data_IF_082238969282
#
_entry.id   IF_082238969282
#
_cell.length_a   1.000
_cell.length_b   1.000
_cell.length_c   1.000
_cell.angle_alpha   90.00
_cell.angle_beta   90.00
_cell.angle_gamma   90.00
#
_symmetry.space_group_name_H-M   'P 1'
#
loop_
_entity.id
_entity.type
_entity.pdbx_description
1 polymer ?
#
# COMPACT_ATOMS: atom_id res chain seq x y z
N UNK A 1 6.02 4.16 1.68
CA UNK A 1 7.31 4.78 1.81
C UNK A 1 8.00 4.80 3.72
N UNK A 2 7.97 3.32 3.98
CA UNK A 2 8.34 3.53 5.62
C UNK A 2 10.07 3.36 5.30
N UNK A 3 10.25 4.23 6.61
CA UNK A 3 11.93 4.18 6.62
C UNK A 3 12.13 2.64 7.54
N UNK A 4 11.55 2.20 8.59
CA UNK A 4 11.78 1.33 9.15
C UNK A 4 11.47 -0.33 8.66
N UNK A 5 12.22 -1.21 9.60
CA UNK A 5 12.19 -2.51 9.18
C UNK A 5 12.02 -3.26 9.90
N UNK A 6 11.42 -3.47 11.54
CA UNK A 6 11.23 -3.07 12.47
C UNK A 6 10.07 -4.35 12.92
N UNK A 7 9.57 -4.75 11.79
CA UNK A 7 8.42 -5.78 12.02
C UNK A 7 6.85 -5.16 12.77
N UNK A 8 6.93 -3.95 13.12
CA UNK A 8 5.56 -3.15 13.51
C UNK A 8 6.41 -3.21 15.21
N UNK A 9 7.69 -3.54 15.75
CA UNK A 9 7.55 -3.77 16.86
C UNK A 9 7.45 -2.19 17.90
N UNK A 10 8.03 -1.00 17.09
CA UNK A 10 7.95 0.23 17.85
C UNK A 10 6.75 0.68 17.87
N UNK A 11 5.40 0.11 16.93
CA UNK A 11 3.73 0.37 17.03
C UNK A 11 3.33 -0.36 17.93
N UNK A 12 3.62 -1.34 18.10
CA UNK A 12 3.24 -2.44 19.19
C UNK A 12 3.60 -1.90 20.23
N UNK A 13 5.10 -2.05 21.00
CA UNK A 13 5.39 -1.25 21.93
C UNK A 13 4.67 0.40 23.00
N UNK A 14 4.70 1.17 21.38
CA UNK A 14 3.95 2.66 21.55
C UNK A 14 2.23 2.16 21.80
N UNK A 15 1.81 1.04 21.67
CA UNK A 15 0.39 0.57 21.87
C UNK A 15 0.45 -0.13 23.01
N UNK A 16 1.22 -0.41 23.55
CA UNK A 16 1.51 -1.15 25.33
C UNK A 16 1.75 -2.02 24.71
N UNK A 17 2.39 -3.01 24.18
CA UNK A 17 3.15 -4.24 24.23
C UNK A 17 4.16 -4.10 25.14
N UNK A 18 5.07 -5.58 25.66
CA UNK A 18 6.34 -5.14 26.17
C UNK A 18 6.96 -6.26 25.26
N UNK A 19 8.25 -5.76 25.16
CA UNK A 19 9.20 -6.77 24.19
C UNK A 19 10.24 -6.51 24.79
N UNK A 20 10.76 -7.77 25.15
CA UNK A 20 11.84 -8.47 26.23
C UNK A 20 12.73 -9.08 25.93
N UNK A 21 14.08 -8.63 26.24
CA UNK A 21 15.39 -9.26 26.57
C UNK A 21 15.00 -10.33 27.16
N UNK A 22 16.25 -11.31 27.38
CA UNK A 22 16.55 -12.46 28.34
C UNK A 22 17.13 -11.87 29.53
N UNK A 23 17.08 -10.83 30.22
CA UNK A 23 17.09 -10.40 31.19
C UNK A 23 15.66 -9.49 32.09
N UNK A 24 15.06 -9.64 30.98
CA UNK A 24 13.10 -9.02 31.27
C UNK A 24 12.97 -7.44 30.97
N UNK A 25 14.09 -6.87 30.51
CA UNK A 25 14.17 -5.65 30.41
C UNK A 25 13.50 -5.29 28.93
N UNK A 26 13.39 -3.54 28.54
CA UNK A 26 12.18 -3.84 27.44
C UNK A 26 13.46 -3.46 26.31
N UNK A 27 13.08 -4.15 24.97
CA UNK A 27 14.35 -3.54 23.33
C UNK A 27 14.52 -2.20 23.16
N UNK A 28 15.31 -1.71 23.04
CA UNK A 28 15.33 -0.60 22.56
C UNK A 28 14.46 -0.08 20.91
N UNK A 29 14.42 0.60 20.47
CA UNK A 29 13.55 0.48 19.32
C UNK A 29 15.03 0.08 17.59
N UNK A 30 13.60 -0.41 16.94
CA UNK A 30 14.70 -0.59 15.39
C UNK A 30 15.10 -1.98 15.56
N UNK A 31 14.79 -2.77 14.21
CA UNK A 31 14.81 -4.16 13.74
C UNK A 31 15.67 -5.38 14.33
N UNK A 32 16.96 -4.41 14.14
CA UNK A 32 18.25 -5.20 15.07
C UNK A 32 18.10 -5.81 16.53
N UNK A 33 17.39 -5.00 16.99
CA UNK A 33 16.88 -5.35 18.83
C UNK A 33 15.87 -6.43 18.77
N UNK A 34 15.22 -6.64 17.84
CA UNK A 34 14.42 -8.02 17.52
C UNK A 34 15.42 -9.36 17.80
N UNK A 35 16.68 -9.42 17.16
CA UNK A 35 17.34 -10.88 17.31
C UNK A 35 17.79 -11.16 18.88
N UNK A 36 17.18 -10.11 19.81
CA UNK A 36 17.61 -10.23 21.18
C UNK A 36 15.84 -10.55 22.28
N UNK A 37 14.89 -9.90 21.16
CA UNK A 37 13.74 -10.83 21.65
C UNK A 37 13.80 -11.97 22.43
N UNK A 38 13.25 -12.12 23.62
CA UNK A 38 13.44 -13.48 24.23
C UNK A 38 11.45 -13.63 24.59
N UNK A 39 10.87 -12.16 24.76
CA UNK A 39 9.19 -12.76 25.42
C UNK A 39 8.69 -11.62 24.59
N UNK A 40 7.89 -11.71 24.17
CA UNK A 40 6.61 -10.68 24.45
C UNK A 40 5.52 -11.05 24.88
N UNK A 41 4.87 -9.54 25.33
CA UNK A 41 3.88 -9.85 26.51
C UNK A 41 2.91 -8.83 25.30
N UNK A 42 1.83 -9.11 25.57
CA UNK A 42 0.59 -8.36 24.87
C UNK A 42 -1.13 -7.94 26.10
N UNK A 43 -0.44 -8.08 26.86
CA UNK A 43 -1.54 -7.83 28.11
C UNK A 43 -2.11 -6.48 28.52
N UNK A 44 -0.94 -5.75 28.60
CA UNK A 44 -0.93 -4.52 28.29
C UNK A 44 -0.84 -3.19 27.75
N UNK A 45 -1.34 -4.05 26.20
CA UNK A 45 -2.05 -3.93 24.94
C UNK A 45 -3.52 -2.75 25.40
N UNK A 46 -3.50 -1.35 25.02
CA UNK A 46 -4.53 -0.35 25.31
C UNK A 46 -6.10 -1.03 25.16
N UNK A 47 -6.41 -0.79 25.27
CA UNK A 47 -8.30 -1.73 25.95
C UNK A 47 -9.16 -1.33 25.10
N UNK A 48 -8.82 -0.12 24.24
CA UNK A 48 -9.55 0.21 23.38
C UNK A 48 -9.54 -0.54 21.93
N UNK A 49 -8.31 -0.95 21.79
CA UNK A 49 -7.81 -1.74 19.92
C UNK A 49 -9.01 -3.09 20.51
N UNK A 50 -8.70 -3.80 21.43
CA UNK A 50 -10.16 -4.86 21.56
C UNK A 50 -11.48 -4.27 21.13
N UNK A 51 -11.59 -2.89 21.46
CA UNK A 51 -13.07 -2.86 20.49
C UNK A 51 -12.72 -1.48 19.54
N UNK A 52 -11.85 -1.93 18.78
CA UNK A 52 -11.38 -0.55 17.55
C UNK A 52 -11.68 -1.99 15.87
N UNK A 53 -12.51 -1.47 15.17
CA UNK A 53 -12.07 -2.33 14.01
C UNK A 53 -10.96 -1.44 13.29
N UNK A 54 -9.95 -2.39 12.86
CA UNK A 54 -8.88 -1.85 12.29
C UNK A 54 -8.78 -2.63 10.79
N UNK A 55 -8.34 -1.36 10.17
CA UNK A 55 -8.20 -1.37 8.76
C UNK A 55 -7.20 -1.22 8.38
N UNK A 56 -6.27 -2.08 7.83
CA UNK A 56 -4.70 -1.93 6.77
C UNK A 56 -5.01 -1.56 5.02
N UNK A 57 -5.40 -0.45 4.74
CA UNK A 57 -5.44 -0.04 3.77
C UNK A 57 -3.43 -0.39 2.84
N UNK A 58 -3.37 -1.41 2.09
CA UNK A 58 -2.05 -1.80 1.48
C UNK A 58 -2.47 -2.23 0.26
N UNK A 59 -1.50 -1.87 -0.62
CA UNK A 59 -1.71 -2.94 -2.31
C UNK A 59 -0.06 -3.91 -1.87
N UNK A 60 0.46 -3.54 -0.84
CA UNK A 60 1.28 -4.79 -0.51
C UNK A 60 1.15 -5.87 -0.30
N UNK A 61 1.75 -7.09 -1.44
CA UNK A 61 1.20 -8.69 -1.17
C UNK A 61 2.03 -9.65 -0.92
N UNK A 62 3.58 -8.89 -0.49
CA UNK A 62 4.97 -9.21 -0.38
C UNK A 62 4.60 -10.09 1.15
N UNK A 63 4.94 -11.11 1.87
CA UNK A 63 5.15 -12.03 3.10
C UNK A 63 5.88 -11.07 3.88
N UNK A 64 6.31 -11.58 5.66
CA UNK A 64 7.12 -11.02 5.89
C UNK A 64 8.13 -11.25 5.99
N UNK A 65 8.78 -12.96 5.69
CA UNK A 65 9.87 -13.45 5.45
C UNK A 65 10.59 -13.86 4.01
N UNK A 66 11.55 -14.60 3.82
CA UNK A 66 12.04 -15.08 2.83
C UNK A 66 12.29 -14.76 1.56
N UNK A 67 12.28 -14.66 0.23
CA UNK A 67 13.11 -14.00 -1.11
C UNK A 67 11.85 -13.30 -1.33
N UNK A 68 10.96 -13.25 -1.38
CA UNK A 68 9.69 -11.97 -1.52
C UNK A 68 9.71 -11.35 -0.48
N UNK A 69 10.11 -11.52 1.09
CA UNK A 69 10.04 -11.07 2.00
C UNK A 69 10.03 -9.32 2.00
N UNK A 70 10.16 -8.87 3.34
CA UNK A 70 10.36 -7.07 3.55
C UNK A 70 11.50 -6.63 3.26
N UNK A 71 12.41 -7.55 3.62
CA UNK A 71 14.15 -7.39 3.73
C UNK A 71 14.41 -7.67 2.09
N UNK A 72 14.13 -8.59 1.50
CA UNK A 72 14.73 -8.75 0.06
C UNK A 72 14.33 -7.80 -0.78
N UNK A 73 13.28 -7.37 -0.42
CA UNK A 73 12.50 -6.49 -1.51
C UNK A 73 12.35 -4.93 -0.90
N UNK A 74 12.71 -4.46 0.24
CA UNK A 74 12.17 -3.34 0.32
C UNK A 74 13.67 -2.68 1.33
N UNK A 75 14.48 -3.47 1.96
CA UNK A 75 15.23 -3.04 2.97
C UNK A 75 16.63 -2.30 2.07
N UNK A 76 17.15 -2.68 1.07
CA UNK A 76 18.15 -2.18 0.00
C UNK A 76 17.75 -0.66 -0.20
N UNK A 77 16.36 -0.24 -0.47
CA UNK A 77 15.89 1.49 -1.00
C UNK A 77 16.02 1.63 0.60
N UNK A 78 16.07 1.56 1.59
CA UNK A 78 15.95 2.26 3.20
C UNK A 78 17.36 1.87 3.67
N UNK A 79 18.39 1.46 3.03
CA UNK A 79 19.57 2.13 3.24
C UNK A 79 20.17 1.02 3.87
N UNK A 80 19.52 -0.31 3.66
CA UNK A 80 20.25 -1.49 4.31
C UNK A 80 20.97 -2.17 3.26
N UNK A 81 22.55 -2.49 3.41
CA UNK A 81 23.76 -3.36 3.65
C UNK A 81 23.46 -4.54 3.18
N UNK A 82 23.93 -5.52 2.69
CA UNK A 82 23.85 -6.89 2.36
C UNK A 82 23.87 -7.86 3.73
N UNK A 83 24.58 -7.69 4.95
CA UNK A 83 24.95 -8.09 6.32
C UNK A 83 23.81 -7.19 6.86
N UNK A 84 23.51 -5.97 7.65
CA UNK A 84 22.33 -5.80 7.34
C UNK A 84 20.90 -6.60 7.37
N UNK A 85 20.84 -6.75 5.99
CA UNK A 85 19.74 -7.49 5.19
C UNK A 85 19.62 -9.06 6.16
N UNK A 86 20.87 -9.64 6.28
CA UNK A 86 20.66 -10.72 6.96
C UNK A 86 20.39 -11.26 8.46
N UNK A 87 20.81 -10.02 8.81
CA UNK A 87 20.57 -9.58 10.40
C UNK A 87 18.94 -8.90 10.27
N UNK A 88 18.49 -8.15 9.67
CA UNK A 88 16.65 -7.95 9.64
C UNK A 88 16.21 -9.30 9.63
N UNK A 89 16.97 -10.11 8.60
CA UNK A 89 15.85 -11.61 8.04
C UNK A 89 15.76 -12.11 9.47
N UNK A 90 17.17 -12.34 10.22
CA UNK A 90 17.58 -13.21 11.15
C UNK A 90 16.48 -12.90 12.42
N UNK A 91 16.77 -11.41 12.53
CA UNK A 91 15.63 -10.47 13.67
C UNK A 91 14.33 -10.80 13.41
N UNK A 92 13.63 -10.78 12.22
CA UNK A 92 12.19 -10.73 12.21
C UNK A 92 11.71 -12.05 12.25
N UNK A 93 12.56 -13.25 11.78
CA UNK A 93 12.02 -14.47 11.82
C UNK A 93 12.25 -14.59 13.28
N UNK A 94 13.04 -14.32 14.36
CA UNK A 94 12.59 -14.33 16.04
C UNK A 94 11.44 -13.65 16.30
N UNK A 95 11.10 -12.53 15.83
CA UNK A 95 10.06 -11.65 15.94
C UNK A 95 8.79 -12.21 15.91
N UNK A 96 8.61 -13.57 14.33
CA UNK A 96 7.70 -13.60 13.98
C UNK A 96 7.29 -14.97 14.97
N UNK A 97 8.35 -15.97 15.33
CA UNK A 97 8.16 -16.95 16.85
C UNK A 97 7.52 -16.53 17.61
N UNK A 98 8.16 -15.42 17.92
CA UNK A 98 7.47 -15.00 19.85
C UNK A 98 5.47 -14.56 19.44
N UNK A 99 5.59 -14.04 18.24
CA UNK A 99 3.89 -13.20 17.53
C UNK A 99 3.33 -14.51 17.47
N UNK A 100 3.89 -15.56 17.08
CA UNK A 100 3.10 -17.15 16.94
C UNK A 100 2.81 -17.61 17.81
N UNK A 101 3.74 -17.59 18.76
CA UNK A 101 3.43 -18.50 20.10
C UNK A 101 2.85 -17.46 20.56
N UNK A 102 2.34 -16.02 20.54
CA UNK A 102 1.74 -15.39 21.61
C UNK A 102 0.73 -15.37 20.77
N UNK A 103 0.33 -15.80 19.76
CA UNK A 103 -1.21 -15.01 19.22
C UNK A 103 -1.68 -16.27 18.43
N UNK A 104 -1.16 -17.60 18.43
CA UNK A 104 -1.44 -19.08 18.63
C UNK A 104 -1.67 -18.77 16.81
N UNK A 105 -1.28 -18.15 15.95
CA UNK A 105 -1.28 -18.38 14.68
C UNK A 105 -0.13 -17.75 14.41
N UNK A 106 0.35 -18.59 12.49
CA UNK A 106 1.30 -17.83 12.25
C UNK A 106 0.97 -17.37 10.66
N UNK A 107 1.06 -15.85 10.58
CA UNK A 107 0.83 -14.92 9.90
C UNK A 107 1.76 -14.24 8.52
N UNK A 108 2.91 -14.92 8.84
CA UNK A 108 4.49 -14.61 8.05
C UNK A 108 4.02 -14.66 6.97
N UNK A 109 3.43 -15.55 6.20
CA UNK A 109 3.05 -15.67 4.79
C UNK A 109 1.61 -15.37 4.17
N UNK A 110 1.17 -14.39 4.96
CA UNK A 110 -0.50 -13.78 5.13
C UNK A 110 0.26 -12.45 3.89
N UNK A 111 -0.72 -11.90 3.21
CA UNK A 111 -0.16 -11.12 1.98
C UNK A 111 -0.39 -10.10 2.90
N UNK A 112 0.18 -8.86 2.79
CA UNK A 112 0.25 -7.76 3.15
C UNK A 112 1.27 -8.22 4.44
N UNK A 113 1.74 -9.06 4.85
CA UNK A 113 2.11 -9.44 6.26
C UNK A 113 4.07 -8.27 6.05
N UNK A 114 4.41 -8.49 4.97
CA UNK A 114 5.72 -7.19 4.55
C UNK A 114 5.70 -5.86 4.05
N UNK A 115 4.10 -5.51 4.04
CA UNK A 115 4.17 -4.35 3.96
C UNK A 115 4.69 -3.18 5.44
N UNK A 116 5.36 -2.38 5.00
CA UNK A 116 5.91 -1.19 5.72
C UNK A 116 7.18 -1.64 6.97
N UNK A 117 7.98 -2.77 6.05
CA UNK A 117 8.67 -2.99 7.11
C UNK A 117 8.32 -4.44 8.28
N UNK A 118 6.97 -4.78 7.51
CA UNK A 118 6.58 -5.99 8.76
C UNK A 118 5.32 -5.27 9.59
N UNK A 119 5.20 -3.76 9.61
CA UNK A 119 4.12 -3.04 10.40
C UNK A 119 2.82 -3.86 9.97
N UNK A 120 2.71 -4.84 8.50
CA UNK A 120 1.61 -4.95 8.08
C UNK A 120 0.67 -6.24 9.18
N UNK A 121 2.38 -6.83 8.87
CA UNK A 121 2.22 -8.35 10.14
C UNK A 121 1.87 -8.01 11.45
N UNK A 122 2.41 -6.99 11.92
CA UNK A 122 1.88 -6.74 13.37
C UNK A 122 0.78 -6.28 13.43
N UNK A 123 0.20 -5.43 12.68
CA UNK A 123 -1.63 -4.80 12.66
C UNK A 123 -2.15 -6.36 12.57
N UNK A 124 -2.11 -7.33 11.82
CA UNK A 124 -3.00 -8.13 11.46
C UNK A 124 -2.71 -9.20 12.17
N UNK A 125 -1.76 -9.85 12.47
CA UNK A 125 -1.29 -10.93 13.51
C UNK A 125 -1.82 -10.29 14.86
N UNK A 126 -1.22 -9.25 15.30
CA UNK A 126 -1.35 -9.05 17.03
C UNK A 126 -2.75 -8.15 16.73
N UNK A 127 -2.73 -6.88 16.76
CA UNK A 127 -3.86 -5.79 16.36
C UNK A 127 -5.27 -6.94 15.84
N UNK A 128 -5.20 -7.68 14.69
CA UNK A 128 -6.37 -7.98 14.09
C UNK A 128 -7.04 -7.49 13.39
N UNK A 129 -6.16 -6.54 12.63
CA UNK A 129 -6.70 -5.88 11.41
C UNK A 129 -6.66 -6.28 10.03
N UNK A 130 -8.24 -6.07 9.42
CA UNK A 130 -8.09 -6.73 8.25
C UNK A 130 -7.56 -5.81 6.87
N UNK A 131 -6.59 -6.45 6.21
CA UNK A 131 -6.37 -5.73 4.93
C UNK A 131 -7.21 -5.64 3.95
N UNK A 132 -7.19 -4.51 3.48
CA UNK A 132 -8.22 -4.44 2.48
C UNK A 132 -7.42 -3.13 1.51
N UNK A 133 -7.61 -3.34 -0.07
CA UNK A 133 -6.67 -2.83 -1.02
C UNK A 133 -7.05 -1.39 -0.93
N UNK A 134 -6.17 -0.80 -0.89
CA UNK A 134 -6.18 0.87 -0.45
C UNK A 134 -7.06 1.93 -0.87
N UNK A 135 -7.31 1.43 -2.44
CA UNK A 135 -8.38 2.06 -3.00
C UNK A 135 -9.42 1.86 -2.76
N UNK A 136 -9.88 0.82 -2.21
CA UNK A 136 -11.34 0.05 -1.95
C UNK A 136 -11.72 1.36 -0.59
N UNK A 137 -11.04 1.28 0.11
CA UNK A 137 -10.96 2.20 1.79
C UNK A 137 -10.87 3.93 1.56
N UNK A 138 -10.76 4.04 0.17
CA UNK A 138 -10.38 5.79 -0.24
C UNK A 138 -11.74 5.97 -0.87
N UNK A 139 -12.23 5.11 -1.53
CA UNK A 139 -13.24 5.69 -2.49
C UNK A 139 -14.42 5.42 -1.28
N UNK A 140 -14.26 4.05 -0.33
CA UNK A 140 -15.40 4.64 0.74
C UNK A 140 -15.70 6.06 1.70
N UNK A 141 -14.01 6.18 1.79
CA UNK A 141 -13.92 7.43 2.81
C UNK A 141 -14.44 8.29 2.51
N UNK A 142 -14.91 8.22 0.77
CA UNK A 142 -15.17 9.53 -0.30
C UNK A 142 -16.24 9.96 -0.38
N UNK A 143 -17.30 8.36 0.20
CA UNK A 143 -18.69 7.96 -0.17
C UNK A 143 -18.46 7.88 -2.16
N UNK A 144 -17.93 7.99 -2.64
CA UNK A 144 -17.47 8.14 -4.02
C UNK A 144 -18.48 7.31 -4.88
N UNK A 145 -19.03 5.95 -3.99
CA UNK A 145 -20.16 5.44 -4.84
C UNK A 145 -21.44 5.64 -5.15
N UNK A 146 -22.01 6.51 -3.85
CA UNK A 146 -22.87 7.73 -3.92
C UNK A 146 -22.74 8.69 -4.73
N UNK A 147 -22.15 9.10 -5.05
CA UNK A 147 -21.61 10.47 -5.89
C UNK A 147 -22.07 10.25 -7.29
N UNK A 148 -21.69 8.67 -7.75
CA UNK A 148 -22.30 8.22 -9.36
C UNK A 148 -23.21 8.10 -9.88
N UNK A 149 -24.36 8.23 -8.74
CA UNK A 149 -25.25 8.37 -10.23
C UNK A 149 -25.98 9.49 -10.66
N UNK A 150 -25.78 10.26 -9.88
CA UNK A 150 -25.51 12.04 -10.29
C UNK A 150 -24.34 12.87 -11.34
N UNK A 151 -23.51 11.49 -11.68
CA UNK A 151 -22.11 12.16 -12.77
C UNK A 151 -22.67 11.65 -13.94
N UNK A 152 -22.23 12.83 -14.63
CA UNK A 152 -22.12 12.21 -16.38
C UNK A 152 -20.50 11.94 -16.91
N UNK A 153 -19.45 11.93 -16.10
CA UNK A 153 -18.27 11.66 -16.63
C UNK A 153 -17.65 10.95 -14.92
N UNK A 154 -16.61 10.48 -14.87
CA UNK A 154 -15.61 10.16 -14.09
C UNK A 154 -14.31 10.25 -14.48
N UNK A 155 -13.74 11.19 -14.12
CA UNK A 155 -12.05 11.31 -14.62
C UNK A 155 -11.43 10.74 -13.09
N UNK A 156 -10.51 9.99 -13.56
CA UNK A 156 -9.42 9.64 -12.68
C UNK A 156 -7.65 9.67 -13.66
N UNK A 157 -6.87 8.89 -13.08
CA UNK A 157 -5.46 9.83 -13.68
C UNK A 157 -4.41 9.24 -12.40
N UNK A 158 -3.26 8.63 -13.22
CA UNK A 158 -1.73 8.71 -12.30
C UNK A 158 -0.66 8.97 -13.19
N UNK A 159 0.11 9.14 -12.37
CA UNK A 159 1.37 9.92 -13.22
C UNK A 159 2.09 8.08 -14.32
N UNK A 160 1.96 7.16 -14.08
CA UNK A 160 2.30 6.20 -15.25
C UNK A 160 0.93 5.28 -15.20
N UNK A 161 0.04 4.62 -16.02
CA UNK A 161 -0.75 3.50 -16.44
C UNK A 161 0.37 2.68 -16.21
N UNK A 162 0.08 1.73 -15.58
CA UNK A 162 1.27 0.35 -15.88
C UNK A 162 0.55 -1.15 -15.69
N UNK A 163 1.08 -2.20 -15.63
CA UNK A 163 0.26 -3.49 -15.54
C UNK A 163 -0.12 -3.25 -13.52
N UNK A 164 0.67 -2.79 -13.03
CA UNK A 164 0.21 -3.09 -11.43
C UNK A 164 -1.01 -1.72 -11.39
N UNK A 165 -1.21 -0.65 -12.13
CA UNK A 165 -2.38 -0.09 -12.25
C UNK A 165 -3.46 -1.07 -12.08
N UNK A 166 -3.17 -2.27 -13.29
CA UNK A 166 -4.57 -3.23 -13.52
C UNK A 166 -4.72 -3.91 -12.20
N UNK A 167 -3.58 -4.06 -11.35
CA UNK A 167 -3.81 -4.78 -10.18
C UNK A 167 -4.39 -4.50 -8.73
N UNK A 168 -4.79 -3.08 -9.33
CA UNK A 168 -5.80 -2.58 -7.93
C UNK A 168 -5.35 -1.44 -7.83
N UNK A 169 -4.63 -0.40 -8.17
CA UNK A 169 -4.46 1.06 -7.89
C UNK A 169 -5.31 1.51 -7.69
N UNK A 170 -5.23 2.95 -7.95
CA UNK A 170 -6.80 4.06 -7.99
C UNK A 170 -7.30 4.02 -9.09
N UNK A 171 -6.75 3.98 -10.48
CA UNK A 171 -7.71 4.71 -11.32
C UNK A 171 -8.62 3.29 -11.62
N UNK A 172 -7.65 1.91 -11.38
CA UNK A 172 -8.45 0.61 -12.03
C UNK A 172 -9.49 0.59 -10.83
N UNK A 173 -9.59 1.05 -9.26
CA UNK A 173 -10.72 0.65 -8.36
C UNK A 173 -11.80 2.06 -8.68
N UNK A 174 -11.14 3.13 -9.28
CA UNK A 174 -12.53 3.99 -10.04
C UNK A 174 -13.15 3.86 -11.22
N UNK A 175 -12.70 3.10 -11.99
CA UNK A 175 -12.95 2.54 -13.01
C UNK A 175 -14.05 1.64 -12.74
N UNK A 176 -13.84 0.35 -12.08
CA UNK A 176 -14.66 -0.20 -11.92
C UNK A 176 -15.78 0.35 -11.55
N UNK A 177 -15.47 0.88 -10.13
CA UNK A 177 -16.63 1.62 -9.31
C UNK A 177 -17.77 2.46 -10.43
N UNK A 178 -17.14 3.15 -11.18
CA UNK A 178 -18.16 4.20 -12.06
C UNK A 178 -18.78 3.01 -13.35
N UNK A 179 -18.33 2.25 -13.71
CA UNK A 179 -18.26 1.01 -14.68
C UNK A 179 -19.49 0.11 -13.96
N UNK A 180 -19.55 0.07 -12.60
CA UNK A 180 -20.81 -0.96 -11.93
C UNK A 180 -22.14 0.35 -11.72
N UNK A 181 -21.85 1.42 -11.97
CA UNK A 181 -22.97 2.67 -11.70
C UNK A 181 -23.45 2.96 -13.10
N UNK A 182 -22.70 2.08 -14.44
CA UNK A 182 -23.30 2.86 -15.68
C UNK A 182 -22.12 4.33 -15.89
N UNK A 183 -21.77 4.61 -15.38
CA UNK A 183 -20.52 6.08 -15.56
C UNK A 183 -19.87 6.23 -16.05
N UNK A 184 -19.94 6.62 -17.56
CA UNK A 184 -18.05 6.80 -18.61
C UNK A 184 -17.31 7.46 -17.39
N UNK A 185 -16.11 6.57 -17.97
CA UNK A 185 -14.91 6.49 -16.87
C UNK A 185 -13.74 7.30 -17.95
N UNK A 186 -12.82 8.07 -17.80
CA UNK A 186 -11.69 8.75 -18.15
C UNK A 186 -10.35 8.52 -17.70
N UNK A 187 -8.97 8.18 -18.34
CA UNK A 187 -8.24 8.16 -17.33
C UNK A 187 -7.31 9.56 -18.01
N UNK A 188 -6.70 10.35 -17.25
CA UNK A 188 -5.81 11.86 -17.62
C UNK A 188 -4.62 11.44 -17.14
N UNK A 189 -3.32 10.80 -17.60
CA UNK A 189 -2.33 10.37 -16.93
C UNK A 189 -0.70 11.17 -17.50
N UNK A 190 -0.32 10.65 -16.93
CA UNK A 190 1.47 10.91 -17.17
C UNK A 190 1.92 10.35 -18.60
N UNK A 191 1.95 9.29 -18.76
CA UNK A 191 1.86 8.23 -20.05
C UNK A 191 1.29 6.50 -19.92
N UNK A 192 0.94 6.08 -20.90
CA UNK A 192 0.35 4.73 -20.69
C UNK A 192 1.45 3.57 -20.78
N UNK A 193 1.54 2.96 -20.15
CA UNK A 193 2.64 1.59 -20.73
C UNK A 193 1.89 -0.07 -20.60
N UNK A 194 0.67 0.88 -21.04
CA UNK A 194 -0.01 -0.71 -21.52
C UNK A 194 -0.44 -0.84 -23.03
N UNK A 195 -0.72 -2.33 -23.29
CA UNK A 195 -1.06 -2.26 -24.27
C UNK A 195 -2.33 -2.20 -24.90
N UNK A 196 -2.87 -2.02 -26.36
CA UNK A 196 -4.34 -2.03 -26.11
C UNK A 196 -5.34 -3.27 -26.00
N UNK A 197 -4.78 -4.29 -25.77
CA UNK A 197 -5.10 -5.98 -24.99
C UNK A 197 -5.54 -5.31 -23.53
N UNK A 198 -4.26 -4.32 -22.79
CA UNK A 198 -4.33 -4.72 -21.30
C UNK A 198 -4.81 -2.96 -21.00
N UNK A 199 -4.97 -1.74 -22.01
CA UNK A 199 -6.19 -1.02 -21.95
C UNK A 199 -7.60 -1.30 -21.98
N UNK A 200 -8.20 -2.21 -22.77
CA UNK A 200 -9.25 -2.70 -22.75
C UNK A 200 -10.07 -3.50 -21.62
N UNK A 201 -8.95 -3.87 -20.57
CA UNK A 201 -9.74 -4.75 -19.18
C UNK A 201 -9.55 -3.83 -18.57
N UNK A 202 -8.90 -2.34 -18.57
CA UNK A 202 -8.86 -1.47 -17.37
C UNK A 202 -10.16 -1.00 -17.30
N UNK A 203 -11.68 -1.40 -17.91
CA UNK A 203 -12.52 -0.76 -18.12
C UNK A 203 -12.64 0.77 -18.48
N UNK A 204 -11.99 1.77 -18.82
CA UNK A 204 -11.73 2.98 -19.16
C UNK A 204 -12.16 3.10 -20.31
N UNK A 205 -13.25 4.21 -20.47
CA UNK A 205 -13.40 5.15 -22.58
C UNK A 205 -12.27 5.44 -23.20
N UNK A 206 -11.38 5.83 -22.21
CA UNK A 206 -10.39 6.92 -23.11
C UNK A 206 -9.29 6.90 -21.68
N UNK A 207 -8.05 6.85 -22.43
CA UNK A 207 -6.86 7.61 -21.68
C UNK A 207 -6.25 8.73 -22.76
N UNK A 208 -6.11 9.47 -22.20
CA UNK A 208 -5.46 10.80 -22.98
C UNK A 208 -4.32 10.99 -21.41
N UNK A 209 -2.85 11.25 -22.62
CA UNK A 209 -1.70 11.30 -22.11
C UNK A 209 -0.64 12.62 -21.98
N UNK A 210 -0.30 13.16 -21.32
CA UNK A 210 0.69 14.14 -20.83
C UNK A 210 2.07 14.96 -22.12
N UNK A 211 2.28 12.67 -22.07
CA UNK A 211 3.31 12.63 -23.37
C UNK A 211 3.14 13.07 -24.79
N UNK A 212 1.55 13.07 -24.84
CA UNK A 212 1.01 13.12 -26.19
C UNK A 212 1.26 14.98 -26.94
N UNK A 213 1.24 15.63 -25.78
CA UNK A 213 1.01 16.68 -25.82
C UNK A 213 2.48 17.69 -25.63
N UNK A 214 3.63 16.31 -25.05
CA UNK A 214 5.25 17.07 -24.33
C UNK A 214 5.50 15.47 -24.64
N UNK A 215 6.47 15.24 -25.21
CA UNK A 215 7.35 13.92 -25.40
C UNK A 215 8.64 14.01 -23.94
N UNK A 216 9.29 14.91 -23.76
CA UNK A 216 9.83 14.64 -22.38
C UNK A 216 9.29 14.55 -20.51
N UNK A 217 9.72 13.55 -20.40
CA UNK A 217 8.76 13.77 -19.20
C UNK A 217 8.94 14.26 -18.14
N UNK A 218 10.77 14.86 -17.81
CA UNK A 218 10.95 15.90 -17.38
C UNK A 218 10.23 17.24 -17.51
N UNK A 219 9.97 17.46 -18.63
CA UNK A 219 9.02 18.78 -18.79
C UNK A 219 7.53 18.52 -18.35
N UNK A 220 7.32 17.47 -18.43
CA UNK A 220 5.79 16.64 -18.31
C UNK A 220 5.75 16.98 -16.46
N UNK A 221 6.84 16.62 -15.95
CA UNK A 221 6.35 16.76 -14.73
C UNK A 221 6.72 18.13 -13.91
N UNK A 222 7.83 19.08 -14.64
CA UNK A 222 7.80 20.03 -13.99
C UNK A 222 6.35 21.23 -14.36
N UNK A 223 5.82 21.13 -15.73
CA UNK A 223 5.04 21.77 -16.14
C UNK A 223 3.65 21.07 -16.26
N UNK A 224 3.35 19.74 -14.76
CA UNK A 224 2.22 19.37 -14.79
C UNK A 224 0.81 20.00 -14.94
N UNK A 225 0.61 21.00 -14.17
CA UNK A 225 -0.08 21.58 -14.13
C UNK A 225 -0.77 22.27 -15.44
N UNK A 226 0.05 22.49 -16.06
CA UNK A 226 -0.83 23.38 -17.20
C UNK A 226 -0.86 22.41 -18.44
N UNK A 227 -0.04 21.31 -18.29
CA UNK A 227 -0.32 20.32 -19.33
C UNK A 227 -1.71 19.51 -18.94
N UNK A 228 -1.91 19.50 -17.76
CA UNK A 228 -3.07 18.37 -16.96
C UNK A 228 -4.39 19.71 -17.98
N UNK A 229 -4.19 20.83 -17.36
CA UNK A 229 -5.19 21.50 -17.88
C UNK A 229 -5.37 22.24 -19.35
N UNK A 230 -4.16 21.44 -19.91
CA UNK A 230 -4.76 21.06 -21.58
C UNK A 230 -5.13 19.93 -22.00
N UNK A 231 -4.77 18.89 -21.59
CA UNK A 231 -5.20 17.50 -21.81
C UNK A 231 -6.59 17.07 -21.30
N UNK A 232 -6.46 18.26 -20.44
CA UNK A 232 -8.51 17.92 -19.70
C UNK A 232 -9.43 18.96 -20.73
N UNK A 233 -8.88 19.93 -21.23
CA UNK A 233 -9.50 20.55 -22.09
C UNK A 233 -9.80 19.71 -23.27
N UNK A 234 -8.78 19.02 -23.99
CA UNK A 234 -9.24 18.13 -25.31
C UNK A 234 -9.94 16.80 -24.86
N UNK A 235 -9.52 16.50 -23.37
CA UNK A 235 -10.58 15.24 -23.54
C UNK A 235 -12.41 15.75 -23.32
N UNK A 236 -12.84 17.00 -22.61
CA UNK A 236 -13.82 17.59 -22.72
C UNK A 236 -14.21 17.85 -23.96
N UNK A 237 -13.69 18.39 -25.49
CA UNK A 237 -14.28 18.69 -26.22
C UNK A 237 -13.99 17.68 -26.89
N UNK A 238 -13.71 16.28 -26.93
CA UNK A 238 -13.63 14.98 -27.33
C UNK A 238 -15.14 14.43 -26.78
N UNK A 239 -15.18 14.41 -26.06
CA UNK A 239 -16.37 13.90 -25.51
C UNK A 239 -17.88 14.57 -25.65
N UNK A 240 -17.68 16.07 -25.41
CA UNK A 240 -19.11 16.68 -24.92
C UNK A 240 -18.83 17.63 -26.55
N UNK A 241 -17.98 18.35 -27.48
CA UNK A 241 -17.94 18.61 -28.38
C UNK A 241 -18.30 20.20 -28.84
N UNK A 242 -17.58 20.53 -27.35
CA UNK A 242 -17.27 21.84 -26.61
C UNK A 242 -16.26 22.91 -27.65
#
# INVERSE_FOLDING_TARGET
>A
GSASTDGGAGMLQALGARLLDDEGEDLPPGGAALARLSALSLHTLHPALAQTTLTLASDVNNPLLGERGTVAIFARQKGADTAMQAELEAALTNFASKVTRATGRDDTERPGAGAAGGVGYAAMAVLGAQMRPGIEVMLELGDFTALLPDADLVVTGEGALDLQTLLGKAPAGVARAAKAAGVPVIALCGRALLSAEEIAQTGLDAIYQLVDIEPDPAVCMRDADRLLRELAAQAARDRFGA
#
